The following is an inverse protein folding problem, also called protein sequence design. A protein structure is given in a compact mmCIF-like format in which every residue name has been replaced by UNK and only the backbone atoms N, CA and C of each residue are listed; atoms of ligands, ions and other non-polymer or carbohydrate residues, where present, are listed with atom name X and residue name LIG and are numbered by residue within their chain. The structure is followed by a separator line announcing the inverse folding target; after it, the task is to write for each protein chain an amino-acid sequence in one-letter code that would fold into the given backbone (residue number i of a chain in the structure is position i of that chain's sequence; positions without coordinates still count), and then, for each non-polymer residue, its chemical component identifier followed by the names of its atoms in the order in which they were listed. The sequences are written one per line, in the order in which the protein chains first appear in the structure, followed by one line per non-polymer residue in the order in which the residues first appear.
data_IF_058129502996
#
_entry.id   IF_058129502996
#
_cell.length_a   1.000
_cell.length_b   1.000
_cell.length_c   1.000
_cell.angle_alpha   90.00
_cell.angle_beta   90.00
_cell.angle_gamma   90.00
#
_symmetry.space_group_name_H-M   'P 1'
#
loop_
_entity.id
_entity.type
_entity.pdbx_description
1 polymer ?
#
# COMPACT_ATOMS: atom_id res chain seq x y z
N UNK A 1 -1.76 -0.56 -1.74
CA UNK A 1 -2.87 1.49 -2.07
C UNK A 1 -1.12 1.64 -1.38
N UNK A 2 -1.00 2.85 -1.79
CA UNK A 2 0.51 3.43 -1.19
C UNK A 2 0.27 5.60 -0.74
N UNK A 3 0.97 5.67 0.14
CA UNK A 3 0.90 7.34 0.34
C UNK A 3 2.33 7.84 -0.21
N UNK A 4 2.74 8.64 -1.39
CA UNK A 4 4.23 9.02 -1.07
C UNK A 4 4.61 9.45 0.65
N UNK A 5 5.95 8.84 1.19
CA UNK A 5 6.53 8.84 2.50
C UNK A 5 7.00 10.37 2.17
N UNK A 6 6.39 11.61 2.48
CA UNK A 6 6.67 12.99 3.05
C UNK A 6 6.52 13.31 4.30
N UNK A 7 7.73 13.88 4.68
CA UNK A 7 7.53 14.87 5.77
C UNK A 7 5.98 15.45 6.41
N UNK A 8 5.42 15.24 7.27
CA UNK A 8 4.19 16.09 7.78
C UNK A 8 3.36 15.76 6.96
N UNK A 9 3.58 15.10 5.97
CA UNK A 9 2.41 14.67 4.92
C UNK A 9 1.71 12.93 5.29
N UNK A 10 2.68 12.54 6.22
CA UNK A 10 1.98 10.61 6.25
C UNK A 10 2.51 10.24 7.65
N UNK A 11 2.02 9.86 8.50
CA UNK A 11 1.69 9.35 10.04
C UNK A 11 1.93 10.49 10.74
N UNK A 12 1.02 11.62 10.69
CA UNK A 12 0.91 12.45 11.53
C UNK A 12 0.66 12.53 13.29
N UNK A 13 -0.36 11.19 13.48
CA UNK A 13 -0.33 10.71 14.36
C UNK A 13 1.04 10.36 15.59
N UNK A 14 2.07 9.26 14.85
CA UNK A 14 2.78 8.91 15.09
C UNK A 14 3.66 10.21 15.59
N UNK A 15 3.88 11.10 14.26
CA UNK A 15 5.06 11.90 14.42
C UNK A 15 4.87 13.11 15.96
N UNK A 16 3.24 13.51 16.01
CA UNK A 16 3.01 13.94 17.04
C UNK A 16 3.47 13.32 18.74
N UNK A 17 3.19 11.99 18.63
CA UNK A 17 3.47 10.85 19.83
C UNK A 17 4.70 10.88 19.97
N UNK A 18 5.50 10.49 18.74
CA UNK A 18 7.03 10.76 18.84
C UNK A 18 7.74 12.19 19.57
N UNK A 19 7.52 13.13 18.99
CA UNK A 19 7.73 14.61 19.87
C UNK A 19 6.83 15.13 21.11
N UNK A 20 5.78 14.33 21.72
CA UNK A 20 5.55 14.85 22.77
C UNK A 20 5.57 13.80 23.77
N UNK A 21 5.69 12.37 23.34
CA UNK A 21 6.33 11.22 24.64
C UNK A 21 7.64 11.23 24.89
N UNK A 22 8.53 11.68 23.54
CA UNK A 22 9.65 10.95 23.08
C UNK A 22 10.77 11.87 23.09
N UNK A 23 9.98 13.19 23.09
CA UNK A 23 10.65 14.61 22.80
C UNK A 23 12.04 14.45 21.60
N UNK A 24 11.43 13.59 20.70
CA UNK A 24 12.09 13.34 19.71
C UNK A 24 12.31 14.17 18.21
N UNK A 25 13.59 15.10 18.14
CA UNK A 25 13.67 15.70 17.09
C UNK A 25 13.50 15.26 15.55
N UNK A 26 12.90 15.61 14.90
CA UNK A 26 12.71 15.47 12.89
C UNK A 26 11.92 14.59 13.79
N UNK A 27 10.62 14.13 14.40
CA UNK A 27 9.54 13.12 14.01
C UNK A 27 8.87 13.25 12.88
N UNK A 28 8.68 14.67 12.28
CA UNK A 28 7.99 14.01 10.82
C UNK A 28 9.07 13.59 9.74
N UNK A 29 10.45 13.72 10.10
CA UNK A 29 10.93 13.08 9.10
C UNK A 29 11.27 11.32 9.14
N UNK A 30 11.44 11.50 10.71
CA UNK A 30 11.53 9.60 11.53
C UNK A 30 10.05 9.17 10.97
N UNK A 31 8.84 9.44 10.82
CA UNK A 31 7.50 9.39 10.62
C UNK A 31 7.60 8.92 9.08
N UNK A 32 8.09 9.85 8.03
CA UNK A 32 8.48 9.53 6.98
C UNK A 32 9.01 8.40 6.50
N UNK A 33 10.46 8.22 6.95
CA UNK A 33 11.25 7.19 6.83
C UNK A 33 10.41 5.14 7.34
N UNK A 34 9.99 5.52 7.82
CA UNK A 34 9.06 4.34 8.75
C UNK A 34 7.92 4.21 7.88
N UNK A 35 7.45 5.15 7.10
CA UNK A 35 6.21 4.88 5.97
C UNK A 35 6.84 4.39 4.66
N UNK A 36 8.20 4.89 4.49
CA UNK A 36 8.79 4.23 3.48
C UNK A 36 9.46 3.26 3.37
N UNK A 37 9.61 2.38 4.56
CA UNK A 37 10.13 0.88 4.64
C UNK A 37 8.99 0.30 5.19
N UNK A 38 7.81 0.80 5.51
CA UNK A 38 6.76 -0.08 5.29
C UNK A 38 5.82 -0.28 3.96
N UNK A 39 6.18 1.10 3.37
CA UNK A 39 5.58 0.87 1.66
C UNK A 39 6.51 0.19 0.88
N UNK A 40 7.75 0.15 0.95
CA UNK A 40 8.80 -0.71 0.40
C UNK A 40 8.95 -2.54 1.04
N UNK A 41 8.98 -2.45 2.18
CA UNK A 41 7.64 -4.50 2.79
C UNK A 41 7.12 -4.43 1.98
N UNK A 42 5.96 -3.56 1.55
CA UNK A 42 5.11 -4.32 1.24
C UNK A 42 4.87 -4.79 0.22
N UNK A 43 5.41 -3.50 -0.88
CA UNK A 43 6.03 -3.64 -2.62
C UNK A 43 6.98 -4.68 -2.72
N UNK A 44 8.01 -5.14 -1.56
CA UNK A 44 8.79 -6.20 -2.10
C UNK A 44 8.06 -7.76 -1.66
N UNK A 45 7.25 -8.06 -0.87
CA UNK A 45 6.69 -9.35 -0.53
C UNK A 45 5.63 -9.39 -1.83
N UNK A 46 5.22 -8.12 -2.73
CA UNK A 46 4.41 -8.32 -4.03
C UNK A 46 4.71 -8.50 -5.08
N UNK A 47 5.89 -7.96 -5.13
CA UNK A 47 6.99 -8.06 -6.34
C UNK A 47 7.57 -9.48 -6.29
N UNK A 48 8.00 -10.17 -5.11
CA UNK A 48 8.14 -11.59 -4.56
C UNK A 48 7.22 -12.44 -5.81
N UNK A 49 5.46 -12.63 -5.08
CA UNK A 49 5.09 -13.05 -5.43
C UNK A 49 4.61 -13.12 -7.33
N UNK A 50 5.54 -11.53 -7.68
CA UNK A 50 5.24 -11.40 -9.34
C UNK A 50 5.80 -12.34 -10.10
N UNK A 51 6.98 -12.44 -9.35
CA UNK A 51 8.37 -13.21 -10.50
C UNK A 51 7.85 -14.83 -10.07
N UNK A 52 7.35 -15.24 -8.80
CA UNK A 52 6.38 -16.59 -9.28
C UNK A 52 5.27 -16.78 -9.90
N UNK A 53 4.73 -15.98 -10.34
CA UNK A 53 3.63 -15.12 -11.56
C UNK A 53 2.53 -15.16 -10.54
N UNK A 54 1.89 -15.40 -9.70
CA UNK A 54 1.12 -15.80 -8.58
C UNK A 54 0.57 -13.87 -9.12
N UNK A 55 1.15 -12.84 -8.83
CA UNK A 55 0.00 -11.83 -9.05
C UNK A 55 0.76 -10.62 -10.01
N UNK A 56 -0.12 -9.59 -10.31
CA UNK A 56 0.51 -8.39 -11.11
C UNK A 56 0.32 -7.32 -10.53
N UNK A 57 1.33 -6.95 -9.53
CA UNK A 57 1.07 -5.58 -8.96
C UNK A 57 1.01 -4.19 -9.62
N UNK A 58 0.41 -4.07 -9.14
CA UNK A 58 -0.21 -2.23 -9.05
C UNK A 58 -0.29 -1.25 -8.02
N UNK A 59 0.98 -0.60 -8.34
CA UNK A 59 1.06 0.85 -6.80
C UNK A 59 0.07 1.75 -7.19
N UNK A 60 -1.13 1.54 -7.06
CA UNK A 60 -1.55 2.90 -6.62
C UNK A 60 -1.96 4.06 -5.98
N UNK A 61 -0.94 5.22 -6.25
CA UNK A 61 -0.57 6.34 -4.95
C UNK A 61 -1.16 7.82 -4.57
N UNK A 62 -0.74 8.22 -3.94
CA UNK A 62 -2.11 9.38 -3.23
C UNK A 62 -0.31 9.92 -2.97
N UNK A 63 -0.39 11.52 -3.12
CA UNK A 63 0.35 12.52 -2.74
C UNK A 63 1.65 13.06 -3.46
N UNK A 64 1.17 12.38 -4.81
CA UNK A 64 1.78 12.50 -6.04
C UNK A 64 1.03 12.71 -7.52
N UNK A 65 1.86 13.80 -8.03
CA UNK A 65 0.53 13.58 -9.66
C UNK A 65 1.37 12.93 -10.63
N UNK A 66 1.05 12.65 -11.53
CA UNK A 66 1.15 11.28 -12.38
C UNK A 66 2.45 11.21 -13.05
N UNK A 67 3.61 12.17 -12.66
CA UNK A 67 4.67 11.51 -13.90
C UNK A 67 5.45 11.08 -12.72
N UNK A 68 5.79 12.06 -11.20
CA UNK A 68 6.09 11.76 -9.94
C UNK A 68 5.98 10.09 -10.00
N UNK A 69 4.65 10.00 -9.52
CA UNK A 69 4.05 8.66 -9.29
C UNK A 69 4.63 7.17 -10.27
N UNK A 70 4.47 7.70 -11.89
CA UNK A 70 5.25 6.46 -12.47
C UNK A 70 6.46 6.50 -11.73
N UNK A 71 7.39 7.64 -12.07
CA UNK A 71 9.12 7.49 -11.70
C UNK A 71 8.71 6.91 -9.79
N UNK A 72 8.32 6.88 -9.51
CA UNK A 72 8.69 6.48 -8.36
C UNK A 72 7.99 4.85 -8.23
N UNK A 73 7.24 4.85 -8.42
CA UNK A 73 6.78 3.07 -9.05
C UNK A 73 7.62 1.81 -9.54
N UNK A 74 8.23 2.89 -10.47
CA UNK A 74 9.26 2.59 -11.67
C UNK A 74 10.52 2.31 -10.98
N UNK A 75 11.25 2.79 -9.92
CA UNK A 75 12.07 2.81 -8.56
C UNK A 75 12.02 1.47 -7.44
N UNK A 76 10.51 1.48 -7.64
CA UNK A 76 10.21 0.37 -6.75
C UNK A 76 10.28 -0.97 -7.88
N UNK A 77 10.12 -1.29 -8.73
CA UNK A 77 10.12 -2.23 -9.42
C UNK A 77 8.82 -2.49 -10.33
N UNK A 78 7.61 -1.84 -10.20
CA UNK A 78 6.80 -1.76 -10.92
C UNK A 78 6.23 -0.42 -11.67
N UNK A 79 5.94 -1.84 -12.88
CA UNK A 79 5.56 -1.01 -14.26
C UNK A 79 4.04 -0.16 -14.11
N UNK A 80 2.96 -0.94 -13.28
CA UNK A 80 1.67 -0.33 -13.25
C UNK A 80 1.13 0.11 -12.34
N UNK A 81 1.31 1.63 -12.67
CA UNK A 81 0.66 2.56 -11.50
C UNK A 81 -0.49 3.42 -11.81
N UNK A 82 -1.02 3.48 -10.53
CA UNK A 82 -2.41 4.15 -10.72
C UNK A 82 -2.63 5.50 -10.04
N UNK A 83 -3.22 6.44 -10.36
CA UNK A 83 -3.21 7.22 -8.85
C UNK A 83 -4.45 7.12 -7.92
N UNK A 84 -4.81 7.37 -6.55
CA UNK A 84 -6.01 6.79 -6.03
C UNK A 84 -6.76 7.70 -6.18
N UNK A 85 -6.67 9.07 -6.48
CA UNK A 85 -7.37 10.59 -7.00
C UNK A 85 -8.11 10.65 -5.46
N UNK A 86 -8.99 11.32 -5.74
CA UNK A 86 -9.66 11.91 -4.44
C UNK A 86 -10.80 11.81 -3.79
N UNK A 87 -11.29 11.89 -2.60
CA UNK A 87 -12.12 11.30 -1.74
C UNK A 87 -11.62 10.40 -0.32
N UNK A 88 -12.69 10.32 0.29
CA UNK A 88 -12.43 8.99 1.65
C UNK A 88 -11.80 7.54 0.92
N UNK A 89 -11.64 6.98 1.88
CA UNK A 89 -10.83 5.67 1.90
C UNK A 89 -11.94 4.61 0.83
N UNK A 90 -12.95 4.67 0.73
CA UNK A 90 -13.92 3.89 0.60
C UNK A 90 -14.47 4.28 -0.92
N UNK A 91 -13.96 5.36 -1.52
CA UNK A 91 -14.31 5.81 -2.97
C UNK A 91 -13.13 5.86 -3.79
N UNK A 92 -11.91 5.61 -2.59
CA UNK A 92 -10.62 5.44 -3.67
C UNK A 92 -10.15 3.87 -3.65
N UNK A 93 -10.67 2.98 -3.26
CA UNK A 93 -10.76 1.69 -2.99
C UNK A 93 -11.72 1.06 -3.90
N UNK A 94 -13.31 1.43 -4.18
CA UNK A 94 -13.96 1.59 -4.94
C UNK A 94 -13.55 1.95 -6.45
N UNK A 95 -12.92 2.99 -6.58
CA UNK A 95 -11.90 3.27 -7.92
C UNK A 95 -11.10 2.50 -8.05
N UNK A 96 -9.93 1.75 -7.06
CA UNK A 96 -9.34 0.81 -7.57
C UNK A 96 -9.81 -0.75 -8.27
N UNK A 97 -10.54 -0.98 -7.50
CA UNK A 97 -11.26 -2.13 -7.61
C UNK A 97 -11.68 -2.22 -9.10
N UNK A 98 -12.48 -1.44 -9.46
CA UNK A 98 -13.32 -0.49 -10.49
C UNK A 98 -12.18 -0.92 -12.28
N UNK A 99 -11.29 -0.85 -11.69
CA UNK A 99 -10.10 -0.61 -12.90
C UNK A 99 -9.33 -1.80 -13.45
N UNK A 100 -9.48 -2.74 -12.19
CA UNK A 100 -9.38 -4.26 -12.18
C UNK A 100 -10.44 -5.18 -12.66
N UNK A 101 -11.59 -4.31 -12.44
CA UNK A 101 -12.57 -5.49 -12.23
C UNK A 101 -12.43 -6.35 -14.31
N UNK A 102 -11.99 -4.97 -15.11
CA UNK A 102 -12.19 -5.66 -16.47
C UNK A 102 -11.09 -7.05 -16.86
N UNK A 103 -10.23 -7.13 -16.29
CA UNK A 103 -9.28 -8.24 -15.93
C UNK A 103 -9.96 -9.90 -15.60
N UNK A 104 -11.21 -9.62 -15.37
CA UNK A 104 -11.68 -10.93 -15.00
C UNK A 104 -10.61 -11.78 -13.98
N UNK A 105 -10.13 -11.40 -13.47
CA UNK A 105 -8.99 -12.03 -12.44
C UNK A 105 -9.40 -11.52 -10.98
N UNK A 106 -9.37 -12.38 -10.06
CA UNK A 106 -8.97 -11.65 -8.51
C UNK A 106 -8.45 -10.46 -8.72
N UNK A 107 -8.90 -9.55 -7.44
CA UNK A 107 -8.22 -8.17 -7.05
C UNK A 107 -8.02 -8.00 -5.61
N UNK A 108 -6.54 -8.22 -5.21
CA UNK A 108 -6.37 -7.86 -3.88
C UNK A 108 -5.92 -6.74 -3.73
N UNK A 109 -6.52 -6.06 -2.43
CA UNK A 109 -6.27 -4.25 -2.32
C UNK A 109 -5.14 -4.39 -0.30
N UNK A 110 -4.12 -4.13 -0.74
CA UNK A 110 -3.47 -4.06 0.49
C UNK A 110 -2.93 -2.61 0.58
N UNK A 111 -3.06 -2.38 1.94
CA UNK A 111 -2.12 -1.17 2.37
C UNK A 111 -1.02 -1.06 2.46
N UNK A 112 -0.27 -0.01 2.67
CA UNK A 112 1.42 -0.26 3.06
C UNK A 112 1.46 0.27 4.33
N UNK A 113 1.20 -0.23 4.99
CA UNK A 113 1.22 -0.11 6.70
C UNK A 113 1.17 -1.24 7.82
N UNK A 114 1.69 -2.29 7.14
CA UNK A 114 1.86 -3.59 7.76
C UNK A 114 2.61 -4.49 7.86
N UNK A 115 3.20 -3.88 9.29
CA UNK A 115 5.03 -4.27 8.83
C UNK A 115 4.90 -5.99 9.29
N UNK A 116 4.02 -6.74 9.50
CA UNK A 116 3.88 -8.09 9.44
C UNK A 116 3.72 -9.37 8.10
N UNK A 117 2.79 -8.07 7.24
CA UNK A 117 2.49 -8.54 6.24
C UNK A 117 3.78 -9.47 5.46
N UNK A 118 3.42 -10.46 4.64
CA UNK A 118 4.10 -11.44 3.93
C UNK A 118 3.72 -12.18 2.99
N UNK A 119 4.30 -13.18 2.34
CA UNK A 119 3.80 -13.95 1.26
C UNK A 119 3.16 -15.07 1.72
N UNK A 120 2.62 -15.84 3.04
CA UNK A 120 1.78 -16.52 3.33
C UNK A 120 0.10 -15.79 3.37
N UNK A 121 0.40 -14.57 3.78
CA UNK A 121 -0.73 -13.53 3.95
C UNK A 121 -1.32 -13.16 2.41
N UNK A 122 -0.49 -13.21 1.73
CA UNK A 122 -1.09 -12.82 0.29
C UNK A 122 -1.58 -14.43 -0.73
N UNK A 123 -0.99 -15.24 -0.37
CA UNK A 123 -1.20 -16.59 -0.71
C UNK A 123 -2.98 -17.28 -0.21
N UNK A 124 -3.15 -17.30 0.90
CA UNK A 124 -4.06 -17.04 1.55
C UNK A 124 -4.76 -16.61 1.13
N UNK A 125 -4.99 -15.49 0.71
CA UNK A 125 -6.22 -14.81 0.58
C UNK A 125 -6.65 -15.20 -1.25
N UNK A 126 -5.33 -15.41 -1.74
CA UNK A 126 -5.70 -16.26 -3.53
C UNK A 126 -6.26 -17.30 -3.16
N UNK A 127 -6.11 -18.13 -2.33
CA UNK A 127 -6.41 -19.21 -2.22
C UNK A 127 -8.21 -19.08 -1.80
N UNK A 128 -8.63 -18.46 -0.41
CA UNK A 128 -9.93 -18.58 -0.32
C UNK A 128 -10.41 -17.71 -0.81
N UNK A 129 -10.27 -16.37 -1.88
CA UNK A 129 -11.01 -15.84 -3.22
C UNK A 129 -11.28 -17.10 -4.29
N UNK A 130 -10.51 -18.65 -4.38
CA UNK A 130 -11.50 -19.61 -5.14
C UNK A 130 -12.85 -20.10 -4.89
N UNK A 131 -13.23 -19.99 -3.49
CA UNK A 131 -14.35 -20.47 -2.67
C UNK A 131 -15.39 -19.06 -2.03
N UNK A 132 -14.54 -18.25 -2.20
CA UNK A 132 -15.60 -16.84 -1.32
C UNK A 132 -15.18 -15.83 -2.51
N UNK A 133 -16.51 -14.58 -2.07
CA UNK A 133 -16.32 -13.84 -3.17
C UNK A 133 -15.73 -12.59 -2.91
N UNK A 134 -15.35 -12.33 -1.05
CA UNK A 134 -14.96 -11.93 -0.57
C UNK A 134 -13.83 -12.58 0.85
N UNK A 135 -12.82 -11.83 1.04
CA UNK A 135 -11.81 -11.91 1.53
C UNK A 135 -11.62 -10.81 2.19
N UNK A 136 -11.54 -10.88 3.79
CA UNK A 136 -10.99 -9.55 4.21
C UNK A 136 -9.83 -10.57 5.34
N UNK A 137 -8.56 -9.53 4.91
CA UNK A 137 -7.22 -10.08 6.40
C UNK A 137 -7.54 -9.31 7.18
N UNK A 138 -7.66 -9.87 8.87
CA UNK A 138 -7.58 -8.93 9.94
C UNK A 138 -6.38 -7.69 9.75
N UNK A 139 -7.25 -7.26 11.09
CA UNK A 139 -5.86 -5.84 10.65
C UNK A 139 -6.35 -5.91 12.50
N UNK A 140 -5.41 -5.30 13.29
CA UNK A 140 -4.71 -5.05 14.47
C UNK A 140 -5.85 -4.16 15.35
N UNK A 141 -6.38 -3.17 14.55
CA UNK A 141 -7.07 -1.97 14.71
C UNK A 141 -8.68 -1.64 14.74
N UNK A 142 -9.40 -2.73 14.31
CA UNK A 142 -10.33 -3.16 13.73
C UNK A 142 -11.12 -3.22 12.14
#
# INVERSE_FOLDING_TARGET
MARWPAPGRCKRRLAADMQSQLSLNHSSERSARLQARLTHHTIAVACTLHREGWVTPVLAVSGLGPSRARRWGRQQGIEEIGLQGDGNLGTRLKRQLLRLRHRRTAALVVGSDLPEFNRRDLLMALENLHSHDLVLGPAADG
#
